data_IF_593201361293
#
_entry.id   IF_593201361293
#
_cell.length_a   1.000
_cell.length_b   1.000
_cell.length_c   1.000
_cell.angle_alpha   90.00
_cell.angle_beta   90.00
_cell.angle_gamma   90.00
#
_symmetry.space_group_name_H-M   'P 1'
#
loop_
_entity.id
_entity.type
_entity.pdbx_description
1 polymer ?
#
# COMPACT_ATOMS: atom_id res chain seq x y z
N UNK A 1 -5.20 -11.63 19.21
CA UNK A 1 -6.60 -11.08 17.79
C UNK A 1 -7.43 -10.24 18.77
N UNK A 2 -7.12 -8.68 19.05
CA UNK A 2 -7.74 -7.86 19.79
C UNK A 2 -9.40 -7.09 18.80
N UNK A 3 -9.26 -7.43 17.25
CA UNK A 3 -10.39 -7.01 16.46
C UNK A 3 -10.26 -8.27 15.27
N UNK A 4 -12.05 -8.74 15.28
CA UNK A 4 -12.02 -9.78 13.95
C UNK A 4 -13.93 -9.15 13.46
N UNK A 5 -13.12 -8.93 12.51
CA UNK A 5 -14.84 -8.41 11.42
C UNK A 5 -15.52 -9.61 11.20
N UNK A 6 -15.02 -10.30 10.34
CA UNK A 6 -15.07 -11.71 9.94
C UNK A 6 -14.28 -12.66 9.63
N UNK A 7 -14.60 -14.09 9.45
CA UNK A 7 -13.81 -15.20 9.24
C UNK A 7 -12.95 -15.53 7.71
N UNK A 8 -13.31 -15.14 7.06
CA UNK A 8 -12.84 -14.98 5.47
C UNK A 8 -13.90 -14.21 4.81
N UNK A 9 -13.10 -14.01 3.69
CA UNK A 9 -14.27 -13.07 2.65
C UNK A 9 -14.96 -14.11 1.65
N UNK A 10 -15.89 -13.23 0.68
CA UNK A 10 -16.67 -14.15 -0.01
C UNK A 10 -15.73 -14.48 -1.65
N UNK A 11 -16.31 -15.10 -2.22
CA UNK A 11 -15.75 -15.80 -3.18
C UNK A 11 -16.12 -14.32 -4.22
N UNK A 12 -14.62 -13.85 -4.36
CA UNK A 12 -14.42 -11.59 -5.17
C UNK A 12 -15.58 -11.97 -6.82
N UNK A 13 -14.86 -13.34 -7.16
CA UNK A 13 -14.95 -13.50 -8.56
C UNK A 13 -16.82 -13.85 -8.86
N UNK A 14 -17.39 -14.18 -7.85
CA UNK A 14 -19.25 -14.26 -7.78
C UNK A 14 -19.90 -14.07 -6.54
N UNK A 15 -19.07 -13.58 -5.54
CA UNK A 15 -20.04 -12.74 -4.77
C UNK A 15 -19.38 -11.26 -4.14
N UNK A 16 -19.80 -10.58 -3.22
CA UNK A 16 -19.07 -9.89 -2.95
C UNK A 16 -18.40 -10.46 -1.56
N UNK A 17 -17.36 -9.85 -1.69
CA UNK A 17 -16.65 -10.03 -0.28
C UNK A 17 -16.88 -10.02 1.32
N UNK A 18 -17.49 -8.95 1.36
CA UNK A 18 -18.26 -8.47 3.08
C UNK A 18 -19.58 -7.74 2.38
N UNK A 19 -20.50 -8.12 3.49
CA UNK A 19 -21.53 -6.98 3.77
C UNK A 19 -20.75 -5.70 3.55
N UNK A 20 -22.17 -4.68 3.72
CA UNK A 20 -21.70 -3.11 3.74
C UNK A 20 -21.39 -3.00 4.76
N UNK A 21 -22.20 -3.42 5.66
CA UNK A 21 -21.82 -3.31 7.47
C UNK A 21 -20.12 -3.50 7.34
N UNK A 22 -20.05 -5.13 7.39
CA UNK A 22 -18.24 -5.75 7.25
C UNK A 22 -17.43 -4.34 7.10
N UNK A 23 -17.88 -4.49 5.20
CA UNK A 23 -16.66 -3.24 4.78
C UNK A 23 -16.78 -2.01 5.35
N UNK A 24 -17.78 -1.39 6.09
CA UNK A 24 -17.57 0.11 6.94
C UNK A 24 -17.09 -0.47 7.96
N UNK A 25 -17.43 -1.15 8.96
CA UNK A 25 -16.66 -1.63 10.10
C UNK A 25 -15.25 -1.78 9.70
N UNK A 26 -14.62 -2.69 8.72
CA UNK A 26 -13.33 -2.75 8.81
C UNK A 26 -12.37 -1.19 8.57
N UNK A 27 -13.28 -0.49 7.27
CA UNK A 27 -12.26 0.73 7.12
C UNK A 27 -12.42 1.92 8.37
N UNK A 28 -13.51 1.50 9.29
CA UNK A 28 -13.57 2.51 10.63
C UNK A 28 -12.78 1.94 11.53
N UNK A 29 -12.38 0.66 11.51
CA UNK A 29 -11.27 0.02 12.29
C UNK A 29 -9.78 0.16 11.95
N UNK A 30 -9.93 0.26 10.58
CA UNK A 30 -8.15 0.97 10.25
C UNK A 30 -7.73 2.28 10.82
N UNK A 31 -9.23 3.32 10.61
CA UNK A 31 -8.92 4.55 10.84
C UNK A 31 -8.71 4.57 12.20
N UNK A 32 -9.38 3.86 13.34
CA UNK A 32 -9.47 4.17 15.22
C UNK A 32 -7.89 3.14 14.90
N UNK A 33 -7.48 1.98 14.79
CA UNK A 33 -5.76 1.97 14.79
C UNK A 33 -5.07 2.68 14.33
N UNK A 34 -5.42 3.57 13.59
CA UNK A 34 -4.11 4.85 12.53
C UNK A 34 -4.24 5.67 14.11
N UNK A 35 -5.07 6.46 14.69
CA UNK A 35 -5.64 6.89 15.77
C UNK A 35 -4.98 6.72 16.89
N UNK A 36 -4.74 5.33 17.77
CA UNK A 36 -4.24 5.22 18.94
C UNK A 36 -3.11 4.83 18.64
N UNK A 37 -2.33 4.29 17.48
CA UNK A 37 -1.27 4.66 17.37
C UNK A 37 -0.61 5.44 17.15
N UNK A 38 -1.58 6.89 16.74
CA UNK A 38 -0.34 7.69 16.60
C UNK A 38 -0.65 8.59 18.11
N UNK A 39 -1.90 8.45 18.55
CA UNK A 39 -2.29 9.51 20.06
C UNK A 39 -0.92 8.65 21.37
N UNK A 40 -0.71 7.69 20.90
CA UNK A 40 0.23 6.89 21.55
C UNK A 40 1.78 7.08 21.18
N UNK A 41 1.93 7.71 20.33
CA UNK A 41 3.31 8.74 20.29
C UNK A 41 4.31 7.94 18.75
N UNK A 42 3.66 7.26 17.81
CA UNK A 42 4.19 6.67 16.91
C UNK A 42 3.99 8.40 16.05
N UNK A 43 5.71 8.44 15.67
CA UNK A 43 6.35 9.44 14.29
C UNK A 43 6.09 8.63 12.60
N UNK A 44 6.01 7.36 12.87
CA UNK A 44 6.03 6.80 11.47
C UNK A 44 4.99 5.71 11.74
N UNK A 45 4.17 5.22 10.57
CA UNK A 45 3.70 3.91 10.88
C UNK A 45 3.79 3.04 9.57
N UNK A 46 3.93 1.74 9.81
CA UNK A 46 4.10 0.66 8.62
C UNK A 46 2.48 -0.06 8.88
N UNK A 47 2.43 -0.74 7.32
CA UNK A 47 1.11 -1.13 7.57
C UNK A 47 1.46 -2.52 6.94
N UNK A 48 0.98 -4.08 7.61
CA UNK A 48 1.85 -5.47 6.90
C UNK A 48 0.17 -6.19 6.78
N UNK A 49 0.53 -7.13 6.23
CA UNK A 49 -0.93 -8.14 6.25
C UNK A 49 -0.13 -9.67 5.63
N UNK A 50 -0.60 -10.39 6.72
CA UNK A 50 -0.22 -11.86 6.91
C UNK A 50 -1.87 -12.16 6.50
N UNK A 51 -2.52 -12.38 5.54
CA UNK A 51 -3.83 -12.79 5.11
C UNK A 51 -3.37 -13.94 3.96
N UNK A 52 -3.85 -15.07 3.93
CA UNK A 52 -4.10 -15.97 3.32
C UNK A 52 -4.94 -15.81 2.07
N UNK A 53 -4.24 -15.46 1.20
CA UNK A 53 -4.85 -15.24 -0.61
C UNK A 53 -4.60 -14.09 -0.64
N UNK A 54 -4.75 -13.00 -0.01
CA UNK A 54 -4.40 -11.31 0.05
C UNK A 54 -4.38 -11.01 -1.38
N UNK A 55 -3.11 -12.13 -2.25
CA UNK A 55 -2.36 -11.04 -3.18
C UNK A 55 -3.53 -11.21 -4.85
N UNK A 56 -4.87 -12.03 -4.64
CA UNK A 56 -5.96 -11.86 -5.44
C UNK A 56 -6.58 -10.80 -5.21
N UNK A 57 -6.97 -10.24 -4.48
CA UNK A 57 -7.60 -8.87 -4.35
C UNK A 57 -7.13 -7.64 -4.38
N UNK A 58 -5.82 -8.05 -4.12
CA UNK A 58 -4.81 -6.72 -4.58
C UNK A 58 -4.70 -6.64 -6.30
N UNK A 59 -4.45 -7.72 -6.44
CA UNK A 59 -3.93 -7.61 -7.91
C UNK A 59 -5.73 -7.05 -8.48
N UNK A 60 -6.45 -7.65 -8.37
CA UNK A 60 -7.85 -6.99 -8.73
C UNK A 60 -8.05 -5.44 -7.92
N UNK A 61 -7.85 -5.09 -7.05
CA UNK A 61 -7.82 -3.68 -6.73
C UNK A 61 -6.77 -3.18 -7.65
N UNK A 62 -5.52 -3.42 -8.06
CA UNK A 62 -4.71 -2.46 -8.71
C UNK A 62 -5.07 -2.76 -10.43
N UNK A 63 -5.29 -3.54 -10.95
CA UNK A 63 -5.95 -4.33 -12.12
C UNK A 63 -7.07 -2.97 -12.70
N UNK A 64 -8.11 -2.55 -11.38
CA UNK A 64 -9.23 -1.97 -11.97
C UNK A 64 -8.58 -0.42 -11.68
N UNK A 65 -7.52 0.06 -10.99
CA UNK A 65 -7.62 1.75 -10.67
C UNK A 65 -5.81 2.15 -11.24
N UNK A 66 -5.24 1.02 -11.57
CA UNK A 66 -4.21 1.35 -12.67
C UNK A 66 -4.58 1.24 -14.22
N UNK A 67 -5.92 0.55 -14.21
CA UNK A 67 -6.26 -0.17 -15.84
C UNK A 67 -5.37 -1.14 -16.21
N UNK A 68 -5.06 -1.96 -15.70
CA UNK A 68 -4.18 -3.10 -16.55
C UNK A 68 -4.83 -4.34 -16.45
N UNK A 69 -4.44 -4.96 -17.49
CA UNK A 69 -4.66 -6.32 -17.80
C UNK A 69 -4.52 -7.50 -16.37
N UNK A 70 -5.50 -8.02 -16.34
CA UNK A 70 -5.83 -9.32 -15.24
C UNK A 70 -4.23 -10.19 -15.43
N UNK A 71 -4.37 -10.48 -16.34
CA UNK A 71 -2.18 -11.45 -16.20
C UNK A 71 -1.83 -10.52 -16.06
N UNK A 72 -1.39 -9.23 -16.07
CA UNK A 72 -0.65 -8.07 -15.89
C UNK A 72 0.24 -8.15 -14.57
N UNK A 73 -1.18 -7.89 -13.71
CA UNK A 73 -1.55 -8.22 -12.30
C UNK A 73 -1.51 -9.18 -11.27
N UNK A 74 -1.36 -10.24 -12.10
CA UNK A 74 -1.57 -11.64 -11.37
C UNK A 74 -0.29 -12.18 -11.18
N UNK A 75 0.50 -12.35 -10.24
CA UNK A 75 1.53 -12.39 -9.63
C UNK A 75 1.39 -14.40 -9.22
N UNK A 76 2.65 -14.89 -9.57
CA UNK A 76 2.74 -16.45 -8.75
C UNK A 76 2.52 -16.27 -7.34
N UNK A 77 2.63 -15.74 -6.57
CA UNK A 77 2.21 -15.28 -4.94
C UNK A 77 3.31 -15.90 -4.48
N UNK A 78 3.51 -17.06 -3.62
CA UNK A 78 4.11 -17.62 -3.00
C UNK A 78 5.26 -19.26 -3.94
N UNK A 79 4.40 -18.93 -5.34
CA UNK A 79 5.39 -20.41 -5.71
C UNK A 79 4.33 -20.88 -6.32
N UNK A 80 2.77 -20.66 -7.23
CA UNK A 80 2.04 -21.85 -7.40
C UNK A 80 2.41 -21.88 -9.23
N UNK A 81 1.68 -23.08 -9.87
CA UNK A 81 1.59 -24.03 -11.10
C UNK A 81 0.98 -23.33 -11.70
N UNK A 82 1.59 -23.67 -12.92
CA UNK A 82 1.55 -22.74 -14.07
C UNK A 82 -0.24 -22.95 -14.46
N UNK A 83 -1.27 -24.04 -13.99
CA UNK A 83 -2.64 -24.56 -13.85
C UNK A 83 -3.25 -23.80 -12.72
N UNK A 84 -2.38 -23.29 -11.59
CA UNK A 84 -3.38 -22.41 -10.42
C UNK A 84 -3.23 -20.99 -11.02
N UNK A 85 -2.15 -20.58 -11.67
CA UNK A 85 -1.88 -19.27 -11.90
C UNK A 85 -2.74 -19.09 -13.06
N UNK A 86 -3.23 -19.93 -13.80
CA UNK A 86 -4.71 -19.61 -15.00
C UNK A 86 -5.84 -19.48 -14.19
N UNK A 87 -5.74 -20.37 -13.22
CA UNK A 87 -7.16 -20.16 -12.69
C UNK A 87 -7.13 -18.89 -11.74
N UNK A 88 -6.25 -18.30 -10.98
CA UNK A 88 -5.78 -17.05 -10.56
C UNK A 88 -6.43 -15.95 -11.34
N UNK A 89 -5.59 -16.31 -12.45
CA UNK A 89 -5.57 -15.03 -13.56
C UNK A 89 -7.48 -15.12 -13.75
N UNK A 90 -7.92 -16.19 -13.74
CA UNK A 90 -9.58 -16.22 -14.43
C UNK A 90 -10.25 -15.54 -13.26
N UNK A 91 -10.08 -15.97 -11.80
CA UNK A 91 -10.67 -15.26 -10.84
C UNK A 91 -10.59 -13.79 -10.77
N UNK A 92 -9.42 -12.83 -10.92
CA UNK A 92 -8.51 -11.44 -11.14
C UNK A 92 -9.88 -11.29 -11.91
N UNK A 93 -9.92 -11.70 -13.52
CA UNK A 93 -10.34 -11.32 -14.11
C UNK A 93 -11.95 -11.27 -13.95
N UNK A 94 -12.36 -11.91 -13.82
CA UNK A 94 -14.01 -12.06 -13.77
C UNK A 94 -14.09 -11.25 -12.06
N UNK A 95 -13.74 -10.76 -10.76
CA UNK A 95 -13.64 -9.87 -9.86
C UNK A 95 -13.54 -8.56 -10.51
N UNK A 96 -12.79 -8.17 -11.36
CA UNK A 96 -12.08 -7.36 -12.21
C UNK A 96 -13.61 -6.64 -12.81
N UNK A 97 -14.25 -7.86 -13.51
CA UNK A 97 -15.33 -7.24 -14.17
C UNK A 97 -17.01 -6.94 -13.13
N UNK A 98 -16.86 -7.97 -12.23
CA UNK A 98 -17.65 -7.06 -10.99
C UNK A 98 -17.53 -5.77 -10.44
N UNK A 99 -16.03 -5.34 -10.16
CA UNK A 99 -15.50 -4.47 -9.59
C UNK A 99 -15.91 -3.30 -10.46
N UNK A 100 -15.78 -3.19 -11.57
CA UNK A 100 -15.57 -2.31 -12.99
C UNK A 100 -16.56 -1.05 -12.64
N UNK A 101 -18.14 -1.48 -12.01
CA UNK A 101 -19.14 -0.82 -12.00
C UNK A 101 -19.44 0.29 -11.00
N UNK A 102 -18.16 -0.12 -9.83
CA UNK A 102 -17.77 0.56 -8.68
C UNK A 102 -16.37 1.32 -8.53
N UNK A 103 -15.87 1.50 -9.41
CA UNK A 103 -14.53 1.96 -9.82
C UNK A 103 -14.63 4.01 -8.84
N UNK A 104 -16.03 4.66 -9.29
CA UNK A 104 -15.93 5.52 -8.58
C UNK A 104 -16.70 5.78 -7.04
N UNK A 105 -16.62 4.45 -6.38
CA UNK A 105 -16.93 4.52 -5.17
C UNK A 105 -16.24 3.58 -4.59
N UNK A 106 -14.62 4.13 -3.96
CA UNK A 106 -14.08 3.23 -2.88
C UNK A 106 -14.40 2.60 -2.42
N UNK A 107 -15.53 3.05 -1.24
CA UNK A 107 -15.70 2.53 -0.29
C UNK A 107 -16.39 1.17 -0.74
N UNK A 108 -17.15 1.35 -1.76
CA UNK A 108 -18.34 0.04 -2.17
C UNK A 108 -17.37 -1.03 -2.96
N UNK A 109 -16.03 -0.09 -3.65
CA UNK A 109 -15.37 -1.46 -4.33
C UNK A 109 -14.64 -2.10 -3.71
N UNK A 110 -14.47 -1.43 -2.09
CA UNK A 110 -13.36 -2.65 -1.16
C UNK A 110 -14.80 -3.49 -0.63
N UNK A 111 -16.11 -3.47 -0.50
CA UNK A 111 -16.89 -4.55 -0.06
C UNK A 111 -16.99 -5.68 -0.74
N UNK A 112 -16.96 -4.79 -2.69
CA UNK A 112 -17.25 -6.00 -3.73
C UNK A 112 -16.01 -6.68 -3.53
N UNK A 113 -14.91 -6.27 -4.01
CA UNK A 113 -13.42 -7.24 -4.07
C UNK A 113 -12.45 -7.12 -3.76
N UNK A 114 -12.14 -6.43 -1.93
CA UNK A 114 -11.59 -6.93 -0.94
C UNK A 114 -12.10 -7.92 -0.02
N UNK A 115 -11.05 -7.52 1.01
CA UNK A 115 -11.07 -8.40 2.00
C UNK A 115 -11.19 -7.61 3.40
N UNK A 116 -11.93 -7.67 4.59
CA UNK A 116 -11.69 -6.83 5.75
C UNK A 116 -10.27 -6.60 5.81
N UNK A 117 -9.26 -6.98 5.90
CA UNK A 117 -7.99 -6.87 5.91
C UNK A 117 -7.42 -5.36 4.98
N UNK A 118 -7.67 -5.49 3.60
CA UNK A 118 -7.33 -4.56 2.65
C UNK A 118 -7.90 -3.36 2.93
N UNK A 119 -9.81 -3.57 3.14
CA UNK A 119 -10.71 -2.63 3.91
C UNK A 119 -10.17 -1.58 5.12
N UNK A 120 -9.38 -2.63 6.08
CA UNK A 120 -8.48 -1.51 7.43
C UNK A 120 -7.83 -1.02 7.22
N UNK A 121 -7.04 -1.51 6.10
CA UNK A 121 -5.52 -0.62 5.49
C UNK A 121 -5.69 0.41 4.89
N UNK A 122 -6.60 0.37 4.17
CA UNK A 122 -7.24 1.63 3.14
C UNK A 122 -7.81 2.58 4.48
N UNK A 123 -8.55 2.16 5.48
CA UNK A 123 -9.12 3.15 6.32
C UNK A 123 -7.52 3.79 7.36
N UNK A 124 -6.97 2.64 7.76
CA UNK A 124 -5.48 3.37 8.35
C UNK A 124 -4.68 4.07 7.58
N UNK A 125 -4.41 4.04 6.23
CA UNK A 125 -3.50 4.91 5.23
C UNK A 125 -4.08 6.33 5.07
N UNK A 126 -5.60 6.20 5.07
CA UNK A 126 -6.03 7.53 4.78
C UNK A 126 -5.98 8.42 6.43
N UNK A 127 -6.77 7.66 7.19
CA UNK A 127 -6.24 8.35 8.89
C UNK A 127 -5.17 8.84 9.12
N UNK A 128 -4.30 7.96 8.99
CA UNK A 128 -2.56 8.53 8.77
C UNK A 128 -2.10 9.79 8.53
N UNK A 129 -2.89 9.66 6.77
CA UNK A 129 -2.71 11.04 6.47
C UNK A 129 -3.28 12.04 6.64
N UNK A 130 -4.63 11.74 7.28
CA UNK A 130 -5.33 13.62 7.95
C UNK A 130 -4.84 13.51 9.16
N UNK A 131 -4.03 12.84 10.02
CA UNK A 131 -3.75 13.00 11.09
C UNK A 131 -2.09 13.49 10.56
N UNK A 132 -1.80 13.76 9.25
CA UNK A 132 -0.16 14.00 8.95
C UNK A 132 1.07 13.24 9.15
N UNK A 133 0.69 11.80 9.85
CA UNK A 133 1.83 10.83 9.94
C UNK A 133 2.36 10.15 9.22
N UNK A 134 3.83 9.92 8.28
CA UNK A 134 4.22 9.04 7.32
C UNK A 134 3.47 8.12 7.85
N UNK A 135 3.81 7.04 6.34
CA UNK A 135 3.42 5.63 6.53
C UNK A 135 4.62 5.29 5.50
N UNK A 136 5.55 4.33 5.69
CA UNK A 136 6.39 3.42 4.69
C UNK A 136 5.21 2.23 4.18
N UNK A 137 5.37 2.17 2.91
CA UNK A 137 4.10 1.21 2.36
C UNK A 137 5.16 0.12 1.89
N UNK A 138 4.51 -1.06 2.28
CA UNK A 138 5.24 -2.26 1.96
C UNK A 138 5.06 -2.21 0.74
N UNK A 139 4.40 -4.07 0.26
CA UNK A 139 4.51 -4.57 -0.99
C UNK A 139 3.34 -3.87 -1.52
N UNK A 140 2.54 -5.03 -2.75
CA UNK A 140 1.82 -5.19 -3.83
C UNK A 140 0.11 -5.04 -2.72
N UNK A 141 -0.15 -5.72 -1.45
CA UNK A 141 -1.27 -5.70 -0.78
C UNK A 141 -1.19 -4.38 -0.48
N UNK A 142 -0.22 -3.43 0.34
CA UNK A 142 -0.39 -2.57 0.79
C UNK A 142 -0.77 -0.99 0.31
N UNK A 143 -0.56 -1.47 -1.01
CA UNK A 143 -0.24 -0.41 -2.08
C UNK A 143 -1.32 -0.78 -2.69
N UNK A 144 -1.92 -1.72 -2.83
CA UNK A 144 -3.43 -2.17 -3.40
C UNK A 144 -4.49 -1.04 -2.29
N UNK A 145 -4.39 -1.39 -0.97
CA UNK A 145 -5.52 -0.38 -0.06
C UNK A 145 -4.63 1.07 -0.65
N UNK A 146 -3.53 1.54 -0.40
CA UNK A 146 -2.84 2.99 -0.69
C UNK A 146 -3.71 3.49 -1.93
N UNK A 147 -3.78 2.81 -3.30
CA UNK A 147 -4.52 2.95 -4.52
C UNK A 147 -6.28 3.38 -3.92
N UNK A 148 -6.68 2.50 -2.80
CA UNK A 148 -7.72 2.87 -2.99
C UNK A 148 -8.14 4.08 -1.91
N UNK A 149 -7.08 4.72 -1.12
CA UNK A 149 -6.99 5.30 -0.20
C UNK A 149 -6.98 6.76 -1.05
N UNK A 150 -5.89 6.78 -2.50
CA UNK A 150 -5.80 7.74 -3.00
C UNK A 150 -7.07 8.24 -3.69
N UNK A 151 -8.00 7.09 -3.86
CA UNK A 151 -9.10 7.67 -4.71
C UNK A 151 -9.80 8.21 -3.77
N UNK A 152 -9.82 8.53 -2.40
CA UNK A 152 -11.16 8.67 -1.83
C UNK A 152 -10.43 10.18 -1.18
N UNK A 153 -8.80 10.54 -1.14
CA UNK A 153 -8.21 11.91 -1.20
C UNK A 153 -7.00 11.42 -1.74
N UNK A 154 -6.34 11.99 -2.99
CA UNK A 154 -5.15 12.44 -3.52
C UNK A 154 -4.14 12.69 -3.16
N UNK A 155 -4.59 13.50 -2.28
CA UNK A 155 -3.82 14.10 -1.26
C UNK A 155 -3.25 13.21 -0.29
N UNK A 156 -3.82 12.08 0.04
CA UNK A 156 -3.52 11.30 1.41
C UNK A 156 -2.14 10.46 0.33
N UNK A 157 -1.83 10.48 -0.53
CA UNK A 157 -0.46 9.91 -1.31
C UNK A 157 0.87 10.75 -0.77
N UNK A 158 0.82 11.56 -0.46
CA UNK A 158 1.92 13.08 0.08
C UNK A 158 1.92 12.70 1.17
N UNK A 159 1.69 11.63 2.16
CA UNK A 159 1.81 11.26 3.62
C UNK A 159 2.61 9.99 3.11
N UNK A 160 3.06 9.31 2.29
CA UNK A 160 3.67 7.77 2.10
C UNK A 160 4.82 8.24 1.04
N UNK A 161 5.55 6.69 2.00
CA UNK A 161 6.94 6.49 1.20
C UNK A 161 6.62 4.88 0.40
N UNK A 162 7.33 4.33 -0.57
CA UNK A 162 7.43 3.48 -1.21
C UNK A 162 8.43 2.39 -0.47
N UNK A 163 8.26 2.08 1.06
CA UNK A 163 9.82 0.44 0.94
C UNK A 163 10.25 0.41 0.35
N UNK A 164 9.73 -0.22 -0.85
CA UNK A 164 10.63 -1.50 -1.52
C UNK A 164 9.43 -1.65 -2.68
N UNK A 165 10.70 -2.18 -3.36
CA UNK A 165 9.84 -3.30 -5.07
C UNK A 165 10.10 -4.00 -4.77
N UNK A 166 8.52 -4.63 -4.56
CA UNK A 166 8.74 -6.20 -4.69
C UNK A 166 8.56 -6.76 -6.01
N UNK A 167 8.97 -8.06 -6.17
CA UNK A 167 9.22 -9.06 -7.71
C UNK A 167 7.45 -9.69 -7.39
N UNK A 168 6.97 -9.02 -6.82
CA UNK A 168 5.13 -9.13 -7.77
C UNK A 168 4.70 -7.85 -8.52
N UNK A 169 4.67 -8.68 -10.24
CA UNK A 169 3.93 -7.68 -11.25
C UNK A 169 2.71 -6.74 -10.59
N UNK A 170 2.06 -6.95 -10.18
CA UNK A 170 1.35 -5.83 -9.75
C UNK A 170 1.85 -4.52 -8.86
N UNK A 171 2.56 -4.94 -7.73
CA UNK A 171 3.14 -3.94 -7.10
C UNK A 171 4.01 -2.82 -8.01
N UNK A 172 5.04 -2.90 -9.30
CA UNK A 172 5.39 -2.08 -10.02
C UNK A 172 4.38 -1.17 -10.45
N UNK A 173 3.34 -1.69 -11.14
CA UNK A 173 1.86 -1.33 -12.10
C UNK A 173 1.04 -0.13 -11.05
N UNK A 174 1.35 -0.20 -9.29
CA UNK A 174 0.80 0.08 -8.37
C UNK A 174 1.66 1.17 -8.08
N UNK A 175 2.86 1.18 -7.77
CA UNK A 175 3.95 2.27 -7.56
C UNK A 175 3.72 2.82 -8.46
N UNK A 176 3.93 3.07 -10.12
CA UNK A 176 3.77 3.53 -10.80
C UNK A 176 2.52 4.53 -10.92
N UNK A 177 1.39 4.01 -10.88
CA UNK A 177 0.11 5.15 -10.75
C UNK A 177 -0.23 5.62 -9.39
N UNK A 178 1.10 5.83 -8.82
CA UNK A 178 0.66 6.13 -7.49
C UNK A 178 1.88 7.48 -7.65
N UNK A 179 2.22 7.49 -8.59
CA UNK A 179 3.74 7.94 -9.21
C UNK A 179 5.05 8.24 -7.71
N UNK A 180 5.37 6.80 -7.45
CA UNK A 180 6.29 6.58 -6.14
C UNK A 180 7.69 6.02 -6.94
N UNK A 181 8.59 6.09 -6.23
CA UNK A 181 9.96 5.71 -6.32
C UNK A 181 9.69 4.50 -5.23
N UNK A 182 10.52 3.45 -4.94
CA UNK A 182 11.04 2.93 -4.31
C UNK A 182 12.00 3.23 -3.19
N UNK A 183 12.21 2.79 -1.62
CA UNK A 183 13.62 3.15 -1.27
C UNK A 183 14.30 2.14 -1.30
N UNK A 184 13.78 0.66 -1.62
CA UNK A 184 14.97 -0.35 -2.27
C UNK A 184 14.05 -1.47 -3.11
N UNK A 185 15.40 -1.90 -3.79
CA UNK A 185 14.95 -3.17 -4.60
C UNK A 185 15.99 -4.28 -4.21
N UNK A 186 15.11 -5.26 -4.00
CA UNK A 186 16.05 -6.77 -3.68
C UNK A 186 15.25 -7.59 -3.48
N UNK A 187 13.90 -7.76 -4.42
CA UNK A 187 13.60 -8.49 -5.51
C UNK A 187 12.76 -9.87 -4.49
N UNK A 188 12.37 -8.68 -3.16
CA UNK A 188 11.25 -9.48 -1.64
C UNK A 188 9.74 -9.15 -2.54
N UNK A 189 9.50 -10.66 -2.03
CA UNK A 189 7.95 -10.91 -2.20
C UNK A 189 7.42 -11.63 -0.37
N UNK A 190 7.37 -11.60 0.24
CA UNK A 190 6.95 -11.85 1.62
C UNK A 190 6.17 -11.26 2.31
N UNK A 191 6.32 -9.52 2.22
CA UNK A 191 4.52 -8.76 2.38
C UNK A 191 4.91 -8.89 4.38
N UNK A 192 3.81 -8.94 4.69
CA UNK A 192 3.98 -8.77 6.34
C UNK A 192 4.64 -7.66 6.56
N UNK A 193 4.62 -6.61 6.54
CA UNK A 193 5.37 -5.21 6.40
C UNK A 193 7.39 -5.43 6.25
N UNK A 194 7.33 -6.19 5.74
CA UNK A 194 8.92 -6.53 5.64
C UNK A 194 10.03 -5.81 5.11
N UNK A 195 9.61 -4.82 3.39
CA UNK A 195 10.00 -4.30 2.91
C UNK A 195 9.99 -3.13 3.60
N UNK A 196 9.03 -2.53 4.34
CA UNK A 196 8.75 -1.44 5.04
C UNK A 196 9.77 -1.31 5.96
N UNK A 197 9.43 -2.14 6.58
CA UNK A 197 11.10 -2.36 8.20
C UNK A 197 12.07 -2.60 7.53
N UNK A 198 12.65 -3.11 6.85
CA UNK A 198 14.26 -2.59 5.81
C UNK A 198 14.18 -1.66 5.24
N UNK A 199 13.35 -0.38 5.00
CA UNK A 199 13.86 0.66 4.63
C UNK A 199 13.76 1.71 6.10
N UNK A 200 13.24 1.36 6.96
CA UNK A 200 13.55 2.45 7.93
C UNK A 200 14.76 2.91 8.18
N UNK A 201 15.41 2.12 8.69
CA UNK A 201 16.55 2.90 8.84
C UNK A 201 17.33 3.70 7.98
N UNK A 202 16.86 3.30 7.06
CA UNK A 202 17.28 4.45 5.87
C UNK A 202 16.61 5.65 6.09
N UNK A 203 15.34 5.58 6.09
CA UNK A 203 14.43 7.22 6.70
C UNK A 203 15.06 7.75 8.03
N UNK A 204 15.35 6.85 8.95
CA UNK A 204 16.08 7.14 10.03
C UNK A 204 17.53 8.22 9.93
N UNK A 205 18.28 7.04 8.89
CA UNK A 205 19.28 7.76 8.81
C UNK A 205 19.40 8.98 7.93
N UNK A 206 18.62 8.92 7.05
CA UNK A 206 17.97 10.38 6.28
C UNK A 206 17.86 11.59 7.62
N UNK A 207 17.15 11.51 8.41
CA UNK A 207 16.51 12.30 9.13
C UNK A 207 17.89 12.81 10.56
N UNK A 208 18.64 12.01 10.29
CA UNK A 208 19.93 12.07 11.64
C UNK A 208 20.62 13.04 10.37
N UNK A 209 20.60 12.73 9.46
CA UNK A 209 21.40 13.09 8.44
C UNK A 209 20.97 15.18 8.31
N UNK A 210 19.51 15.28 8.55
CA UNK A 210 19.17 16.53 8.25
C UNK A 210 19.63 17.21 9.58
N UNK A 211 19.15 16.70 10.47
CA UNK A 211 19.56 17.02 12.08
C UNK A 211 20.57 17.35 12.72
N UNK A 212 21.89 16.64 12.09
CA UNK A 212 23.30 16.90 12.58
C UNK A 212 24.41 17.20 11.74
N UNK A 213 24.01 17.00 10.41
CA UNK A 213 25.01 17.43 9.47
C UNK A 213 25.08 18.94 9.68
N UNK A 214 26.45 19.54 9.90
CA UNK A 214 26.62 21.11 9.59
C UNK A 214 26.09 21.15 8.07
N UNK A 215 26.35 22.72 7.98
CA UNK A 215 26.58 23.49 7.00
C UNK A 215 27.64 23.58 6.47
N UNK A 216 28.54 24.13 5.41
CA UNK A 216 29.52 24.77 5.08
C UNK A 216 30.14 25.56 5.71
N UNK A 217 29.16 26.63 6.04
CA UNK A 217 29.52 27.68 6.77
C UNK A 217 30.00 27.20 8.25
N UNK A 218 29.09 26.45 8.52
CA UNK A 218 29.44 25.29 10.11
C UNK A 218 30.60 25.17 10.43
N UNK A 219 31.12 24.44 9.13
CA UNK A 219 32.00 23.31 9.14
C UNK A 219 33.46 24.45 8.63
N UNK A 220 33.35 25.37 8.26
CA UNK A 220 34.42 26.51 7.98
C UNK A 220 34.86 26.17 6.62
N UNK A 221 33.84 25.33 5.33
CA UNK A 221 33.97 25.30 4.10
C UNK A 221 33.87 26.45 3.06
N UNK A 222 35.33 26.75 2.92
CA UNK A 222 35.35 27.88 2.08
C UNK A 222 34.26 27.71 0.87
N UNK A 223 33.09 28.99 0.80
CA UNK A 223 31.93 28.86 -0.62
C UNK A 223 32.85 28.60 -1.83
N UNK A 224 32.03 28.43 -3.28
CA UNK A 224 32.10 28.76 -4.38
C UNK A 224 32.45 29.81 -4.96
N UNK A 225 34.25 29.50 -4.99
CA UNK A 225 34.65 31.15 -5.72
C UNK A 225 34.23 31.52 -7.06
N UNK A 226 33.72 32.12 -7.23
CA UNK A 226 33.48 32.81 -8.62
C UNK A 226 34.15 33.48 -9.38
N UNK A 227 35.08 32.72 -9.98
CA UNK A 227 36.09 32.36 -10.90
C UNK A 227 35.81 33.23 -12.70
N UNK A 228 34.50 34.45 -12.63
CA UNK A 228 33.85 34.99 -13.91
C UNK A 228 34.95 35.75 -14.03
N UNK A 229 35.60 35.71 -15.61
CA UNK A 229 36.69 36.77 -15.96
C UNK A 229 36.08 38.13 -15.76
N UNK A 230 36.95 39.06 -15.11
CA UNK A 230 36.52 40.26 -15.28
C UNK A 230 36.53 40.98 -16.83
#
# INVERSE_FOLDING_TARGET
VQHRIRRGSGSIDREDALTQTEGASAFELGQKIADEEIDSGADVLIAGDMGIGNSTPAAVLIGLLASADAAAVTGTGTGIDDATWMRKCAAVRDAMRRGRQFMGEPRKLLQVVAGADIAAMSGFLLQASIRRTPVILDGAVTTAAALVADRIDYRAKNWWMAGHLSAEPAHQIALKRLDMTPLLDYQMRLGEGTGALLALPIVQSSIALLQEMATHEEAGVSGRIDLSPS
#
